data_IF_744761793752
#
_entry.id   IF_744761793752
#
_cell.length_a   1.000
_cell.length_b   1.000
_cell.length_c   1.000
_cell.angle_alpha   90.00
_cell.angle_beta   90.00
_cell.angle_gamma   90.00
#
_symmetry.space_group_name_H-M   'P 1'
#
loop_
_entity.id
_entity.type
_entity.pdbx_description
1 polymer ?
#
# COMPACT_ATOMS: atom_id res chain seq x y z
N UNK A 1 -9.79 4.47 -30.82
CA UNK A 1 -9.83 4.31 -29.36
C UNK A 1 -10.42 2.25 -29.62
N UNK A 2 -9.64 1.41 -29.45
CA UNK A 2 -10.00 -0.02 -29.79
C UNK A 2 -10.13 -0.73 -28.60
N UNK A 3 -11.15 -1.55 -28.42
CA UNK A 3 -11.96 -2.34 -27.23
C UNK A 3 -10.98 -2.48 -26.03
N UNK A 4 -9.57 -2.85 -26.66
CA UNK A 4 -8.51 -2.94 -25.66
C UNK A 4 -8.35 -1.52 -24.89
N UNK A 5 -7.76 -0.25 -25.32
CA UNK A 5 -7.76 1.00 -24.47
C UNK A 5 -8.62 1.03 -23.47
N UNK A 6 -9.67 0.63 -23.91
CA UNK A 6 -11.05 0.46 -22.80
C UNK A 6 -11.23 -0.30 -21.34
N UNK A 7 -10.80 -1.75 -21.88
CA UNK A 7 -9.97 -2.49 -20.88
C UNK A 7 -9.23 -2.14 -20.02
N UNK A 8 -8.00 -1.73 -20.59
CA UNK A 8 -6.98 -1.19 -19.88
C UNK A 8 -7.49 -0.04 -19.17
N UNK A 9 -7.97 0.88 -19.29
CA UNK A 9 -8.71 2.27 -18.65
C UNK A 9 -9.73 1.31 -17.56
N UNK A 10 -10.29 0.48 -17.86
CA UNK A 10 -10.96 0.18 -16.59
C UNK A 10 -10.51 -0.78 -15.43
N UNK A 11 -9.51 -1.73 -16.20
CA UNK A 11 -8.48 -1.93 -15.71
C UNK A 11 -8.07 -1.45 -13.69
N UNK A 12 -7.15 -0.26 -14.62
CA UNK A 12 -6.91 0.72 -13.79
C UNK A 12 -7.89 1.26 -12.39
N UNK A 13 -8.95 1.92 -13.08
CA UNK A 13 -9.97 2.61 -12.29
C UNK A 13 -10.40 1.28 -11.71
N UNK A 14 -10.44 -0.11 -11.83
CA UNK A 14 -10.60 -0.76 -10.94
C UNK A 14 -9.89 -1.39 -9.79
N UNK A 15 -8.88 -0.82 -10.00
CA UNK A 15 -7.52 -1.11 -9.25
C UNK A 15 -7.65 0.04 -7.86
N UNK A 16 -7.74 1.48 -8.63
CA UNK A 16 -8.48 3.01 -7.56
C UNK A 16 -9.72 2.15 -6.53
N UNK A 17 -10.46 1.84 -7.48
CA UNK A 17 -11.79 1.47 -6.48
C UNK A 17 -11.75 0.65 -5.45
N UNK A 18 -11.31 -0.63 -5.98
CA UNK A 18 -10.78 -1.61 -5.06
C UNK A 18 -10.13 -1.19 -3.80
N UNK A 19 -9.09 -0.49 -3.75
CA UNK A 19 -8.36 -0.10 -2.69
C UNK A 19 -8.64 0.96 -1.87
N UNK A 20 -9.48 2.00 -2.41
CA UNK A 20 -10.38 2.64 -1.97
C UNK A 20 -11.58 2.38 -1.35
N UNK A 21 -11.87 1.66 -1.32
CA UNK A 21 -13.15 0.18 -1.00
C UNK A 21 -12.51 -0.11 -0.07
N UNK A 22 -11.45 -1.07 0.47
CA UNK A 22 -10.84 -1.52 0.82
C UNK A 22 -10.52 -0.79 2.20
N UNK A 23 -9.58 0.36 1.52
CA UNK A 23 -8.96 1.46 2.69
C UNK A 23 -10.49 2.10 3.51
N UNK A 24 -11.47 2.18 2.82
CA UNK A 24 -12.68 2.84 3.51
C UNK A 24 -13.35 1.91 4.65
N UNK A 25 -13.45 0.46 4.00
CA UNK A 25 -14.32 -0.03 5.13
C UNK A 25 -13.28 -0.23 6.00
N UNK A 26 -11.75 -0.78 6.17
CA UNK A 26 -11.04 -0.61 7.66
C UNK A 26 -10.90 0.90 8.44
N UNK A 27 -11.40 1.71 7.67
CA UNK A 27 -11.47 3.63 8.45
C UNK A 27 -13.03 2.63 9.25
N UNK A 28 -14.11 2.44 8.00
CA UNK A 28 -15.48 2.21 8.91
C UNK A 28 -14.81 1.14 10.48
N UNK A 29 -14.39 0.14 10.25
CA UNK A 29 -14.21 -0.94 11.27
C UNK A 29 -13.41 -0.60 12.58
N UNK A 30 -12.46 0.57 12.59
CA UNK A 30 -11.42 0.89 12.85
C UNK A 30 -12.21 2.41 13.97
N UNK A 31 -12.94 3.25 12.94
CA UNK A 31 -13.37 4.17 13.59
C UNK A 31 -14.97 3.94 14.62
N UNK A 32 -15.43 2.45 14.24
CA UNK A 32 -16.51 2.35 15.03
C UNK A 32 -16.42 2.63 17.15
N UNK A 33 -15.62 3.30 17.33
CA UNK A 33 -16.24 3.21 18.84
C UNK A 33 -15.99 4.85 19.27
N UNK A 34 -17.04 6.13 19.38
CA UNK A 34 -16.75 7.32 20.16
C UNK A 34 -17.73 8.17 20.11
N UNK A 35 -19.12 7.87 20.14
CA UNK A 35 -20.72 8.55 20.71
C UNK A 35 -20.86 7.70 22.18
N UNK A 36 -20.18 9.09 22.83
CA UNK A 36 -20.89 9.32 24.01
C UNK A 36 -21.31 10.55 25.07
N UNK A 37 -22.26 11.43 24.11
CA UNK A 37 -22.94 12.13 24.93
C UNK A 37 -23.20 12.48 26.11
N UNK A 38 -23.00 13.61 26.10
CA UNK A 38 -22.50 14.78 27.76
C UNK A 38 -22.91 14.26 28.95
N UNK A 39 -22.25 14.12 29.53
CA UNK A 39 -22.51 15.23 30.76
C UNK A 39 -21.11 15.21 31.91
N UNK A 40 -20.52 16.75 32.51
CA UNK A 40 -20.49 17.34 33.64
C UNK A 40 -19.19 16.25 34.27
N UNK A 41 -17.82 16.85 33.67
CA UNK A 41 -16.89 17.12 35.22
C UNK A 41 -15.74 17.50 34.66
N UNK A 42 -15.06 19.25 35.13
CA UNK A 42 -13.92 19.07 35.30
C UNK A 42 -12.92 18.84 36.18
N UNK A 43 -12.41 17.80 35.45
CA UNK A 43 -11.04 17.55 36.13
C UNK A 43 -10.43 16.11 35.79
N UNK A 44 -11.02 15.39 34.66
CA UNK A 44 -10.08 14.66 33.57
C UNK A 44 -9.88 14.72 32.57
N UNK A 45 -9.20 15.70 32.27
CA UNK A 45 -8.80 16.50 30.45
C UNK A 45 -7.71 15.00 30.18
N UNK A 46 -7.12 15.46 30.78
CA UNK A 46 -5.51 14.98 30.80
C UNK A 46 -5.74 13.03 30.29
N UNK A 47 -6.11 12.73 31.04
CA UNK A 47 -6.53 11.27 31.54
C UNK A 47 -7.25 10.64 30.04
N UNK A 48 -8.50 11.19 29.61
CA UNK A 48 -9.02 11.36 28.90
C UNK A 48 -8.51 11.53 27.09
N UNK A 49 -7.43 12.83 27.06
CA UNK A 49 -6.70 12.84 25.93
C UNK A 49 -5.44 12.06 25.76
N UNK A 50 -5.36 11.56 26.98
CA UNK A 50 -4.08 10.13 26.44
C UNK A 50 -4.84 9.26 26.32
N UNK A 51 -5.76 8.74 26.59
CA UNK A 51 -6.39 7.38 26.37
C UNK A 51 -7.11 7.60 24.95
N UNK A 52 -7.67 8.74 24.83
CA UNK A 52 -7.66 8.72 22.86
C UNK A 52 -6.92 8.89 21.97
N UNK A 53 -5.37 9.33 22.35
CA UNK A 53 -4.28 9.10 21.40
C UNK A 53 -3.77 7.83 21.75
N UNK A 54 -4.31 6.92 22.72
CA UNK A 54 -3.56 6.00 22.67
C UNK A 54 -4.37 5.36 21.82
N UNK A 55 -5.60 5.23 21.49
CA UNK A 55 -6.62 4.60 20.31
C UNK A 55 -6.67 5.18 19.59
N UNK A 56 -6.72 6.54 18.86
CA UNK A 56 -5.89 7.08 17.78
C UNK A 56 -4.50 6.18 16.71
N UNK A 57 -3.33 6.02 18.12
CA UNK A 57 -2.32 5.20 17.99
C UNK A 57 -2.58 3.70 17.74
N UNK A 58 -3.28 3.43 18.12
CA UNK A 58 -3.69 1.83 18.08
C UNK A 58 -4.67 2.15 16.26
N UNK A 59 -5.76 2.86 16.37
CA UNK A 59 -6.27 2.50 14.58
C UNK A 59 -5.66 2.71 13.86
N UNK A 60 -4.02 3.69 14.10
CA UNK A 60 -3.38 3.62 12.87
C UNK A 60 -2.57 2.36 12.86
N UNK A 61 -1.71 1.81 13.64
CA UNK A 61 -1.66 0.70 13.75
C UNK A 61 -2.11 -0.44 12.67
N UNK A 62 -3.48 -0.51 13.67
CA UNK A 62 -4.37 -1.55 12.31
C UNK A 62 -4.56 -0.98 11.13
N UNK A 63 -4.89 0.32 11.12
CA UNK A 63 -5.06 0.71 9.42
C UNK A 63 -3.17 0.40 8.49
N UNK A 64 -2.45 0.56 9.42
CA UNK A 64 -1.03 0.66 8.66
C UNK A 64 -0.68 -1.38 8.27
N UNK A 65 -1.76 -2.21 9.14
CA UNK A 65 -1.44 -3.41 8.47
C UNK A 65 -2.46 -3.78 7.88
N UNK A 66 -3.28 -3.54 7.31
CA UNK A 66 -4.06 -3.53 6.23
C UNK A 66 -3.77 -3.09 4.92
N UNK A 67 -3.20 -1.94 5.18
CA UNK A 67 -2.81 -1.04 4.06
C UNK A 67 -1.73 -2.10 3.69
N UNK A 68 -0.65 -2.24 4.28
CA UNK A 68 0.31 -3.16 4.24
C UNK A 68 0.03 -4.75 3.31
N UNK A 69 -0.73 -5.42 4.34
CA UNK A 69 -1.39 -6.39 2.90
C UNK A 69 -2.15 -6.37 1.97
N UNK A 70 -2.74 -5.06 1.89
CA UNK A 70 -3.26 -5.21 0.38
C UNK A 70 -1.83 -4.84 -0.73
N UNK A 71 -0.92 -3.80 0.07
CA UNK A 71 0.25 -3.26 -0.84
C UNK A 71 0.95 -4.75 -1.46
N UNK A 72 0.90 -5.68 -0.11
CA UNK A 72 1.84 -7.23 -0.45
C UNK A 72 1.19 -7.94 -1.67
N UNK A 73 -0.49 -8.20 -1.28
CA UNK A 73 -0.92 -8.48 -2.26
C UNK A 73 -1.12 -8.14 -3.61
N UNK A 74 -0.89 -6.27 -4.16
CA UNK A 74 -1.06 -6.10 -5.28
C UNK A 74 1.20 -6.56 -5.69
N UNK A 75 1.70 -6.20 -4.85
CA UNK A 75 3.39 -6.96 -5.20
C UNK A 75 3.25 -8.30 -5.50
N UNK A 76 2.27 -9.55 -4.92
CA UNK A 76 2.13 -10.45 -5.49
C UNK A 76 1.65 -10.86 -6.89
N UNK A 77 0.44 -9.91 -6.68
CA UNK A 77 0.13 -9.97 -8.23
C UNK A 77 1.25 -9.84 -9.84
N UNK A 78 1.79 -8.52 -9.32
CA UNK A 78 2.69 -8.52 -10.20
C UNK A 78 3.59 -9.20 -10.34
N UNK A 79 4.14 -10.10 -9.13
CA UNK A 79 5.56 -11.06 -9.64
C UNK A 79 4.89 -12.33 -10.22
N UNK A 80 3.63 -12.76 -10.11
CA UNK A 80 2.79 -13.76 -10.80
C UNK A 80 2.79 -13.18 -12.20
N UNK A 81 2.25 -11.91 -12.31
CA UNK A 81 2.41 -11.29 -13.76
C UNK A 81 3.72 -11.44 -14.62
N UNK A 82 4.54 -11.05 -14.27
CA UNK A 82 5.33 -10.65 -14.58
C UNK A 82 6.53 -12.69 -14.84
N UNK A 83 6.00 -13.41 -13.99
CA UNK A 83 6.17 -14.57 -14.39
C UNK A 83 5.72 -14.98 -15.55
N UNK A 84 4.29 -14.88 -15.58
CA UNK A 84 3.88 -14.90 -16.50
C UNK A 84 4.13 -14.72 -18.00
N UNK A 85 4.13 -13.75 -18.07
CA UNK A 85 4.85 -12.90 -19.40
C UNK A 85 6.82 -13.02 -19.48
N UNK A 86 7.46 -13.46 -18.75
CA UNK A 86 8.78 -14.44 -18.81
C UNK A 86 9.33 -14.41 -17.79
N UNK A 87 10.37 -15.34 -17.48
CA UNK A 87 11.56 -16.12 -16.61
C UNK A 87 12.47 -14.77 -16.12
N UNK A 88 13.13 -13.99 -17.04
CA UNK A 88 13.46 -13.25 -16.54
C UNK A 88 12.71 -11.97 -16.09
N UNK A 89 11.57 -11.40 -16.61
CA UNK A 89 10.99 -10.46 -16.06
C UNK A 89 10.90 -10.71 -14.71
N UNK A 90 10.36 -11.94 -14.74
CA UNK A 90 9.45 -12.19 -13.14
C UNK A 90 10.58 -12.49 -12.22
N UNK A 91 12.00 -13.10 -12.77
CA UNK A 91 13.28 -12.72 -11.72
C UNK A 91 13.42 -11.28 -11.42
N UNK A 92 13.25 -9.87 -12.80
CA UNK A 92 13.82 -8.69 -12.41
C UNK A 92 12.83 -7.69 -11.51
N UNK A 93 11.42 -8.54 -12.04
CA UNK A 93 10.54 -7.58 -10.89
C UNK A 93 9.89 -8.19 -9.57
N UNK A 94 10.66 -9.80 -9.43
CA UNK A 94 10.82 -10.04 -7.92
C UNK A 94 11.79 -9.47 -7.03
N UNK A 95 13.39 -9.31 -7.69
CA UNK A 95 14.17 -8.41 -6.71
C UNK A 95 13.97 -7.04 -6.71
N UNK A 96 13.48 -6.36 -7.74
CA UNK A 96 12.84 -5.25 -7.74
C UNK A 96 11.85 -4.75 -6.82
N UNK A 97 10.73 -5.74 -6.15
CA UNK A 97 9.81 -5.61 -5.17
C UNK A 97 11.03 -5.64 -3.79
N UNK A 98 11.56 -7.18 -3.72
CA UNK A 98 12.19 -7.29 -2.52
C UNK A 98 12.87 -6.23 -2.09
N UNK A 99 13.62 -4.95 -3.22
CA UNK A 99 14.21 -4.25 -2.46
C UNK A 99 13.10 -2.97 -2.21
N UNK A 100 12.32 -2.97 -2.90
CA UNK A 100 11.80 -1.47 -2.03
C UNK A 100 10.96 -2.05 -0.98
N UNK A 101 10.50 -3.37 -0.52
CA UNK A 101 9.26 -4.27 0.83
C UNK A 101 10.79 -3.81 1.81
N UNK A 102 11.90 -3.98 1.56
CA UNK A 102 12.89 -3.93 2.58
C UNK A 102 12.51 -2.57 3.67
N UNK A 103 12.75 -1.66 3.30
CA UNK A 103 12.34 -0.12 3.41
C UNK A 103 11.25 -0.18 4.20
N UNK A 104 10.30 -0.03 3.43
CA UNK A 104 8.54 -0.55 3.50
C UNK A 104 8.29 -1.48 5.04
N UNK A 105 8.65 -2.45 4.77
CA UNK A 105 8.71 -2.89 6.42
C UNK A 105 9.14 -2.60 7.45
N UNK A 106 10.66 -1.99 7.58
CA UNK A 106 11.15 -1.59 8.40
C UNK A 106 10.38 -0.01 8.78
N UNK A 107 9.99 0.56 8.59
CA UNK A 107 8.97 1.93 8.47
C UNK A 107 7.63 1.36 9.49
N UNK A 108 6.77 0.13 8.33
CA UNK A 108 5.34 -0.51 9.29
C UNK A 108 5.59 -0.57 10.37
N UNK A 109 6.62 -1.59 10.59
CA UNK A 109 7.53 -2.13 12.08
C UNK A 109 7.49 -1.00 13.26
N UNK A 110 8.11 -0.14 12.58
CA UNK A 110 8.22 1.09 13.44
C UNK A 110 6.94 1.53 13.64
N UNK A 111 5.73 1.31 13.02
CA UNK A 111 4.63 1.88 13.23
C UNK A 111 3.69 0.72 14.35
N UNK A 112 3.91 -0.16 14.01
CA UNK A 112 3.58 -1.20 15.12
C UNK A 112 4.13 -1.01 16.64
N UNK A 113 5.29 -1.02 16.40
CA UNK A 113 6.28 -0.47 17.86
C UNK A 113 5.47 0.89 18.28
N UNK A 114 5.67 2.07 17.96
CA UNK A 114 4.68 3.05 18.35
C UNK A 114 3.36 3.19 18.63
N UNK A 115 2.38 2.00 17.89
CA UNK A 115 1.17 1.62 18.51
C UNK A 115 1.24 1.18 19.49
N UNK A 116 2.22 0.40 20.13
CA UNK A 116 2.03 0.06 21.51
C UNK A 116 2.28 -1.81 21.43
N UNK A 117 2.41 -2.23 20.29
CA UNK A 117 2.33 -3.67 20.12
C UNK A 117 4.25 -3.98 20.45
N UNK A 118 4.70 -4.91 21.02
CA UNK A 118 5.35 -5.82 21.48
C UNK A 118 6.47 -6.30 19.96
N UNK A 119 7.48 -5.76 20.17
CA UNK A 119 8.52 -5.94 19.43
C UNK A 119 8.35 -7.52 18.33
N UNK A 120 8.27 -8.21 19.32
CA UNK A 120 7.56 -10.13 18.51
C UNK A 120 6.34 -9.83 17.91
N UNK A 121 5.55 -9.34 19.00
CA UNK A 121 3.94 -8.90 18.16
C UNK A 121 4.20 -8.51 16.81
N UNK A 122 4.82 -7.33 16.85
CA UNK A 122 4.66 -6.40 15.39
C UNK A 122 5.16 -7.24 14.47
N UNK A 123 6.73 -7.90 14.69
CA UNK A 123 7.32 -9.20 13.66
C UNK A 123 5.87 -9.95 13.11
N UNK A 124 5.55 -10.70 14.18
CA UNK A 124 4.26 -11.74 13.43
C UNK A 124 3.11 -11.13 13.32
N UNK A 125 3.15 -9.92 12.91
CA UNK A 125 1.74 -9.19 13.01
C UNK A 125 2.31 -9.06 11.18
N UNK A 126 3.59 -8.18 10.54
CA UNK A 126 3.85 -7.99 9.02
C UNK A 126 4.68 -9.53 8.59
N UNK A 127 4.92 -10.39 9.31
CA UNK A 127 4.68 -12.22 8.60
C UNK A 127 3.60 -12.39 8.21
N UNK A 128 2.03 -11.93 8.98
CA UNK A 128 1.21 -12.28 8.31
C UNK A 128 0.39 -11.32 7.17
N UNK A 129 1.35 -10.13 6.51
CA UNK A 129 1.08 -9.45 5.70
C UNK A 129 1.34 -10.16 4.33
N UNK A 130 2.32 -10.95 4.37
CA UNK A 130 3.29 -11.35 3.50
C UNK A 130 2.42 -12.37 2.98
N UNK A 131 1.27 -12.80 3.71
CA UNK A 131 0.01 -13.78 3.24
C UNK A 131 -0.55 -13.32 1.82
N UNK A 132 -0.88 -11.43 1.79
CA UNK A 132 -1.03 -11.04 0.89
C UNK A 132 -0.24 -11.42 -0.11
N UNK A 133 1.11 -11.10 -0.48
CA UNK A 133 1.71 -11.24 -1.71
C UNK A 133 1.90 -12.94 -1.93
N UNK A 134 1.51 -13.78 -1.40
CA UNK A 134 1.52 -15.49 -1.79
C UNK A 134 -0.02 -15.33 -2.40
N UNK A 135 -0.81 -14.84 -1.34
CA UNK A 135 -2.43 -14.61 -2.55
C UNK A 135 -2.32 -14.40 -3.77
N UNK A 136 -1.83 -12.86 -3.66
CA UNK A 136 -2.05 -12.09 -4.78
C UNK A 136 -1.08 -13.17 -6.47
N UNK A 137 0.25 -13.42 -5.67
CA UNK A 137 0.35 -14.76 -6.67
C UNK A 137 0.03 -15.88 -7.39
N UNK A 138 -0.76 -16.41 -6.49
CA UNK A 138 -1.56 -17.16 -6.92
C UNK A 138 -2.81 -17.41 -7.26
N UNK A 139 -3.49 -16.58 -7.34
CA UNK A 139 -4.37 -15.52 -8.15
C UNK A 139 -4.09 -15.51 -9.20
N UNK A 140 -2.88 -14.43 -9.48
CA UNK A 140 -2.46 -14.41 -10.62
C UNK A 140 -2.30 -15.30 -11.72
N UNK A 141 -1.47 -16.14 -10.91
CA UNK A 141 -1.29 -17.77 -11.66
C UNK A 141 -2.63 -18.17 -11.82
N UNK A 142 -3.22 -18.33 -11.10
CA UNK A 142 -4.74 -19.31 -11.44
C UNK A 142 -5.46 -18.44 -12.71
N UNK A 143 -5.39 -17.13 -12.48
CA UNK A 143 -6.16 -16.32 -13.66
C UNK A 143 -5.16 -16.60 -15.27
N UNK A 144 -3.79 -16.80 -15.34
CA UNK A 144 -3.25 -17.54 -16.36
C UNK A 144 -4.13 -18.57 -17.11
N UNK A 145 -4.79 -19.80 -16.22
CA UNK A 145 -5.65 -20.65 -16.97
C UNK A 145 -6.59 -20.11 -17.70
N UNK A 146 -7.00 -18.79 -17.17
CA UNK A 146 -8.31 -18.19 -17.93
C UNK A 146 -8.46 -17.99 -19.61
N UNK A 147 -6.85 -17.77 -20.20
CA UNK A 147 -6.31 -17.26 -21.05
C UNK A 147 -5.31 -16.20 -20.51
N UNK A 148 -4.37 -16.15 -22.11
CA UNK A 148 -3.15 -15.40 -21.59
C UNK A 148 -2.72 -14.05 -22.15
N UNK A 149 -3.80 -13.40 -22.53
CA UNK A 149 -4.24 -11.98 -22.33
C UNK A 149 -5.45 -11.18 -21.38
N UNK A 150 -5.18 -12.10 -20.12
CA UNK A 150 -6.11 -11.32 -18.89
C UNK A 150 -5.29 -10.79 -18.55
N UNK A 151 -3.94 -11.36 -18.54
CA UNK A 151 -3.01 -10.72 -17.26
C UNK A 151 -2.53 -9.44 -17.63
N UNK A 152 -2.40 -9.42 -18.98
CA UNK A 152 -2.02 -7.81 -19.72
C UNK A 152 -2.79 -7.12 -19.72
N UNK A 153 -4.58 -7.51 -20.23
CA UNK A 153 -5.85 -6.57 -19.94
C UNK A 153 -6.06 -5.95 -19.07
N UNK A 154 -5.80 -6.69 -17.58
CA UNK A 154 -6.60 -6.39 -16.66
C UNK A 154 -6.01 -6.58 -15.33
N UNK A 155 -4.79 -7.15 -15.15
CA UNK A 155 -3.97 -7.36 -14.27
C UNK A 155 -3.23 -6.42 -14.33
N UNK A 156 -2.59 -6.25 -14.81
CA UNK A 156 -1.23 -5.40 -14.73
C UNK A 156 -2.03 -3.60 -14.54
N UNK A 157 -2.90 -3.49 -15.54
CA UNK A 157 -3.51 -1.88 -15.35
C UNK A 157 -4.82 -2.18 -13.64
N UNK A 158 -5.37 -3.13 -13.13
CA UNK A 158 -5.29 -2.95 -12.07
C UNK A 158 -4.65 -2.37 -10.90
N UNK A 159 -3.32 -3.23 -10.97
CA UNK A 159 -2.37 -3.46 -10.40
C UNK A 159 -1.68 -1.94 -10.29
N UNK A 160 -1.45 -1.40 -11.19
CA UNK A 160 -1.21 -0.03 -11.63
C UNK A 160 -2.28 1.06 -11.17
N UNK A 161 -3.16 0.70 -11.04
CA UNK A 161 -4.43 1.72 -10.26
C UNK A 161 -4.19 1.60 -9.04
N UNK A 162 -3.97 0.25 -8.38
CA UNK A 162 -3.58 -0.16 -6.92
C UNK A 162 -2.25 1.03 -6.48
N UNK A 163 -1.49 0.60 -7.17
CA UNK A 163 -0.03 1.74 -6.76
C UNK A 163 -0.39 3.22 -6.99
N UNK A 164 -0.92 3.69 -8.19
CA UNK A 164 -1.53 5.35 -8.17
C UNK A 164 -2.33 5.60 -6.79
N UNK A 165 -3.16 4.63 -6.88
CA UNK A 165 -3.86 4.87 -5.27
C UNK A 165 -3.43 5.01 -3.68
N UNK A 166 -2.00 4.14 -3.86
CA UNK A 166 -1.47 4.13 -2.42
C UNK A 166 -0.23 5.35 -2.78
N UNK A 167 0.63 5.46 -3.79
CA UNK A 167 1.19 7.09 -4.29
C UNK A 167 0.53 7.64 -4.08
N UNK A 168 -1.08 8.54 -4.34
CA UNK A 168 -1.30 9.34 -3.90
C UNK A 168 -2.23 9.45 -2.94
N UNK A 169 -2.71 8.76 -1.72
CA UNK A 169 -3.20 8.79 -0.63
C UNK A 169 -2.27 8.29 0.29
N UNK A 170 -1.28 8.07 0.38
CA UNK A 170 -0.39 8.21 1.19
C UNK A 170 0.97 8.57 1.24
N UNK A 171 1.79 7.98 -0.02
CA UNK A 171 2.97 8.76 0.04
C UNK A 171 3.72 10.34 -0.27
N UNK A 172 2.38 10.80 -1.39
CA UNK A 172 2.71 12.11 -1.72
C UNK A 172 1.83 13.13 -0.34
N UNK A 173 0.67 12.75 0.24
CA UNK A 173 0.52 13.30 1.46
C UNK A 173 1.40 13.87 2.41
N UNK A 174 2.22 12.65 2.41
CA UNK A 174 3.44 12.45 3.64
C UNK A 174 4.99 12.86 3.66
N UNK A 175 4.69 12.89 2.37
CA UNK A 175 6.16 13.56 1.36
C UNK A 175 5.83 15.26 1.36
N UNK A 176 4.70 15.44 1.34
CA UNK A 176 4.12 17.03 1.95
C UNK A 176 4.23 17.62 2.88
N UNK A 177 3.28 17.05 3.81
CA UNK A 177 3.21 17.12 5.38
C UNK A 177 4.91 17.16 5.95
N UNK A 178 5.58 15.75 5.57
CA UNK A 178 6.91 15.99 6.00
C UNK A 178 8.02 16.81 5.51
N UNK A 179 7.51 17.73 4.59
CA UNK A 179 8.65 18.37 3.84
C UNK A 179 8.75 19.84 4.95
N UNK A 180 10.31 19.85 4.97
CA UNK A 180 9.92 21.51 5.22
C UNK A 180 9.72 22.68 4.38
N UNK A 181 9.05 23.62 4.74
CA UNK A 181 8.54 24.56 3.94
C UNK A 181 10.13 25.13 2.62
N UNK A 182 10.56 25.12 2.82
CA UNK A 182 12.24 25.42 2.31
C UNK A 182 12.30 25.15 0.90
N UNK A 183 12.36 25.55 -0.17
CA UNK A 183 11.91 25.30 -1.34
C UNK A 183 13.05 24.50 -2.11
N UNK A 184 14.30 24.71 -1.50
CA UNK A 184 15.40 23.25 -1.71
C UNK A 184 14.87 21.91 -1.28
N UNK A 185 14.23 22.17 -0.55
CA UNK A 185 14.15 20.70 0.01
C UNK A 185 13.00 19.92 -0.77
N UNK A 186 11.74 20.45 -1.15
CA UNK A 186 10.99 20.55 -2.55
C UNK A 186 11.95 20.19 -3.72
N UNK A 187 12.50 21.05 -4.09
CA UNK A 187 13.40 20.92 -5.20
C UNK A 187 14.14 19.55 -5.04
N UNK A 188 15.06 19.26 -4.04
CA UNK A 188 15.69 17.54 -3.96
C UNK A 188 14.31 16.49 -3.83
N UNK A 189 12.97 16.95 -3.88
CA UNK A 189 12.34 15.28 -3.24
C UNK A 189 11.51 15.36 -4.65
N UNK A 190 11.12 16.32 -5.79
CA UNK A 190 11.23 16.25 -6.98
C UNK A 190 12.17 15.41 -8.12
N UNK A 191 13.26 15.72 -7.52
CA UNK A 191 14.80 15.30 -8.73
C UNK A 191 14.60 13.86 -7.80
N UNK A 192 13.95 13.55 -6.61
CA UNK A 192 14.15 12.18 -6.16
C UNK A 192 13.37 11.03 -6.79
N UNK A 193 11.97 11.96 -7.12
CA UNK A 193 10.87 11.14 -7.99
C UNK A 193 10.92 11.00 -9.42
N UNK A 194 11.94 12.10 -9.57
CA UNK A 194 11.88 12.07 -11.44
C UNK A 194 13.28 11.32 -11.71
N UNK A 195 14.23 10.65 -10.60
CA UNK A 195 15.30 10.36 -10.75
C UNK A 195 14.47 8.38 -10.57
N UNK A 196 13.23 8.07 -9.68
CA UNK A 196 12.89 6.59 -9.58
C UNK A 196 12.12 6.60 -10.61
N UNK A 197 10.87 7.76 -11.16
CA UNK A 197 10.42 7.21 -13.05
C UNK A 197 11.34 7.02 -13.74
N UNK A 198 12.82 7.91 -13.89
CA UNK A 198 13.74 7.47 -14.90
C UNK A 198 14.71 5.99 -14.50
N UNK A 199 14.64 5.57 -13.61
CA UNK A 199 15.70 4.27 -12.76
C UNK A 199 14.36 3.46 -13.57
N UNK A 200 13.17 3.19 -13.36
CA UNK A 200 12.15 2.94 -13.98
C UNK A 200 11.53 2.78 -15.37
N UNK A 201 11.90 3.24 -16.25
CA UNK A 201 12.23 3.65 -17.80
C UNK A 201 13.55 2.56 -17.84
N UNK A 202 14.10 2.84 -17.35
CA UNK A 202 15.69 2.42 -17.85
C UNK A 202 15.31 0.86 -17.60
N UNK A 203 14.98 0.03 -16.16
CA UNK A 203 14.72 -1.40 -15.97
C UNK A 203 13.44 -1.83 -16.98
N UNK A 204 12.75 -1.03 -17.54
CA UNK A 204 11.24 -1.25 -18.55
C UNK A 204 11.95 -1.60 -19.72
N UNK A 205 13.53 -0.76 -20.27
CA UNK A 205 14.05 -0.97 -21.71
C UNK A 205 14.69 -2.56 -21.78
N UNK A 206 14.98 -2.99 -20.59
CA UNK A 206 15.85 -4.68 -20.53
C UNK A 206 14.65 -5.79 -20.02
#
# INVERSE_FOLDING_TARGET
HGPHDLTVGLGVLGGIITFLVVEKTIRLFSGGHGHSHSSDKRKDDKSKKQNKKKNEMKVAGYLNLAADFTHNFTDGLAIGASFIAGENIGLITTVTILFHEIPHEIGDFAILVQSGCSRGKAMSLQLLTAFGAVSGTVLSIYLRGSGDSLASSLILPFTAGGFIYIATVSVIPELIEGSNTKLSQSIKEILALLAGVYMMVIIAQY
#
